data_IF_360082034381
#
_entry.id   IF_360082034381
#
_cell.length_a   1.000
_cell.length_b   1.000
_cell.length_c   1.000
_cell.angle_alpha   90.00
_cell.angle_beta   90.00
_cell.angle_gamma   90.00
#
_symmetry.space_group_name_H-M   'P 1'
#
loop_
_entity.id
_entity.type
_entity.pdbx_description
1 polymer ?
#
# COMPACT_ATOMS: atom_id res chain seq x y z
N UNK A 1 8.53 -19.76 39.28
CA UNK A 1 7.72 -20.55 40.43
C UNK A 1 7.00 -19.70 41.41
N UNK A 2 5.58 -19.66 41.84
CA UNK A 2 5.38 -18.67 43.00
C UNK A 2 5.37 -19.57 43.92
N UNK A 3 5.67 -19.22 45.17
CA UNK A 3 5.69 -20.31 46.69
C UNK A 3 4.25 -20.84 47.16
N UNK A 4 3.17 -19.78 46.54
CA UNK A 4 1.63 -20.64 46.45
C UNK A 4 1.23 -21.87 45.66
N UNK A 5 2.19 -22.25 44.93
CA UNK A 5 1.84 -23.15 44.45
C UNK A 5 2.55 -24.74 44.92
N UNK A 6 2.83 -24.34 46.08
CA UNK A 6 3.45 -25.58 47.12
C UNK A 6 2.66 -25.66 48.61
N UNK A 7 1.50 -24.68 48.51
CA UNK A 7 1.01 -25.27 49.82
C UNK A 7 -0.78 -25.09 49.52
N UNK A 8 -1.37 -25.39 49.85
CA UNK A 8 -2.71 -25.60 50.21
C UNK A 8 -3.40 -23.89 50.06
N UNK A 9 -2.38 -23.54 51.79
CA UNK A 9 -2.38 -22.05 52.43
C UNK A 9 -1.02 -22.14 52.93
N UNK A 10 -0.78 -20.68 52.98
CA UNK A 10 0.74 -20.58 53.79
C UNK A 10 0.26 -19.34 54.52
N UNK A 11 0.50 -19.59 56.15
CA UNK A 11 0.18 -18.65 57.40
C UNK A 11 1.48 -19.16 58.00
N UNK A 12 1.97 -17.98 58.07
CA UNK A 12 2.98 -18.14 59.81
C UNK A 12 2.39 -17.07 60.45
N UNK A 13 2.89 -17.05 61.76
CA UNK A 13 2.60 -16.41 63.12
C UNK A 13 4.14 -14.98 62.41
N UNK A 14 3.66 -13.92 63.16
CA UNK A 14 4.28 -12.67 63.45
C UNK A 14 4.28 -12.02 64.27
N UNK A 15 4.97 -10.71 64.21
CA UNK A 15 4.78 -9.89 65.43
C UNK A 15 4.51 -8.56 64.45
N UNK A 16 3.63 -8.29 64.85
CA UNK A 16 3.16 -6.42 63.99
C UNK A 16 3.09 -5.10 64.90
N UNK A 17 3.69 -4.22 64.33
CA UNK A 17 3.22 -3.01 64.86
C UNK A 17 2.56 -1.54 64.27
N UNK A 18 1.38 -1.05 64.48
CA UNK A 18 1.19 -0.30 63.56
C UNK A 18 1.81 0.90 63.13
N UNK A 19 2.49 1.67 64.29
CA UNK A 19 3.30 2.75 64.20
C UNK A 19 4.83 2.65 65.55
N UNK A 20 5.96 3.39 65.49
CA UNK A 20 6.54 3.23 66.58
C UNK A 20 6.04 3.65 67.98
N UNK A 21 4.86 3.95 68.22
CA UNK A 21 4.37 3.97 69.55
C UNK A 21 3.20 3.05 70.03
N UNK A 22 3.67 2.01 69.42
CA UNK A 22 2.79 0.79 69.80
C UNK A 22 3.77 -0.39 69.86
N UNK A 23 3.22 -1.27 70.88
CA UNK A 23 3.87 -2.52 71.46
C UNK A 23 3.68 -3.52 69.92
N UNK A 24 4.70 -4.47 70.00
CA UNK A 24 4.36 -5.45 68.88
C UNK A 24 3.50 -6.50 69.49
N UNK A 25 2.14 -6.93 68.50
CA UNK A 25 0.85 -7.75 68.95
C UNK A 25 1.77 -9.02 68.35
N UNK A 26 1.20 -10.10 68.70
CA UNK A 26 1.46 -11.65 67.87
C UNK A 26 0.27 -11.85 66.79
N UNK A 27 0.30 -11.87 65.43
CA UNK A 27 -0.64 -12.16 64.27
C UNK A 27 -0.42 -12.70 63.82
N UNK A 28 -1.34 -13.71 63.46
CA UNK A 28 -1.67 -14.85 62.30
C UNK A 28 -1.32 -14.22 60.51
N UNK A 29 -0.37 -14.27 59.83
CA UNK A 29 -0.06 -14.12 58.89
C UNK A 29 -0.58 -14.91 57.77
N UNK A 30 -1.79 -14.44 56.83
CA UNK A 30 -2.66 -15.00 55.50
C UNK A 30 -1.96 -14.55 54.63
N UNK A 31 -1.06 -15.71 53.74
CA UNK A 31 -0.74 -15.06 52.48
C UNK A 31 -1.88 -15.26 51.16
N UNK A 32 -2.23 -14.49 50.56
CA UNK A 32 -3.36 -14.30 49.61
C UNK A 32 -2.67 -14.57 48.29
N UNK A 33 -3.25 -14.15 47.19
CA UNK A 33 -2.81 -13.97 46.01
C UNK A 33 -2.18 -12.78 45.34
N UNK A 34 -2.54 -11.54 45.90
CA UNK A 34 -2.24 -10.25 45.90
C UNK A 34 -1.57 -9.54 46.98
N UNK A 35 -2.01 -9.69 48.11
CA UNK A 35 -1.94 -9.44 49.37
C UNK A 35 -1.53 -10.34 50.51
N UNK A 36 -1.40 -10.04 51.82
CA UNK A 36 -1.27 -10.53 53.06
C UNK A 36 -2.38 -10.10 54.14
N UNK A 37 -3.00 -10.94 55.03
CA UNK A 37 -4.04 -10.28 55.84
C UNK A 37 -3.05 -10.91 57.15
N UNK A 38 -3.79 -9.67 57.88
CA UNK A 38 -3.09 -10.04 59.43
C UNK A 38 -4.43 -10.17 60.49
N UNK A 39 -4.12 -11.00 61.06
CA UNK A 39 -5.21 -11.24 62.33
C UNK A 39 -5.14 -11.69 63.12
N UNK A 40 -5.39 -11.08 64.37
CA UNK A 40 -5.50 -11.56 65.59
C UNK A 40 -5.76 -13.53 65.43
N UNK A 41 -5.21 -13.76 67.19
CA UNK A 41 -5.70 -15.72 67.20
C UNK A 41 -6.98 -16.21 67.31
N UNK A 42 -8.09 -14.71 67.19
CA UNK A 42 -9.57 -15.48 66.94
C UNK A 42 -10.32 -14.80 65.66
N UNK A 43 -9.51 -15.20 64.65
CA UNK A 43 -9.58 -14.73 63.44
C UNK A 43 -10.12 -13.55 62.62
N UNK A 44 -9.83 -12.67 63.69
CA UNK A 44 -10.33 -11.17 63.29
C UNK A 44 -9.35 -10.73 62.62
N UNK A 45 -9.62 -9.97 61.35
CA UNK A 45 -8.65 -8.92 60.94
C UNK A 45 -8.21 -7.90 61.43
N UNK A 46 -7.20 -7.30 61.12
CA UNK A 46 -6.02 -6.38 62.47
C UNK A 46 -6.21 -5.22 61.05
N UNK A 47 -5.47 -6.14 59.65
CA UNK A 47 -4.98 -5.34 58.85
C UNK A 47 -4.40 -5.84 57.42
N UNK A 48 -4.82 -5.39 56.45
CA UNK A 48 -4.25 -5.94 54.72
C UNK A 48 -2.97 -5.19 54.37
N UNK A 49 -2.24 -6.19 53.75
CA UNK A 49 -1.22 -5.18 53.19
C UNK A 49 -0.83 -5.84 51.22
N UNK A 50 -0.99 -5.11 50.76
CA UNK A 50 -0.90 -5.31 49.41
C UNK A 50 0.69 -5.93 49.07
N UNK A 51 0.99 -7.13 48.32
CA UNK A 51 2.13 -7.61 48.04
C UNK A 51 3.21 -6.55 47.47
N UNK A 52 2.48 -5.84 47.03
CA UNK A 52 3.47 -4.82 45.70
C UNK A 52 3.35 -3.54 46.49
N UNK A 53 3.00 -3.51 47.87
CA UNK A 53 3.43 -2.04 48.64
C UNK A 53 4.55 -2.80 50.30
N UNK A 54 5.12 -4.09 50.27
CA UNK A 54 5.72 -4.31 51.11
C UNK A 54 7.01 -3.89 50.79
N UNK A 55 7.98 -3.82 51.46
CA UNK A 55 9.52 -4.02 51.37
C UNK A 55 10.19 -4.18 52.57
N UNK A 56 11.15 -4.90 52.17
CA UNK A 56 12.03 -4.98 53.34
C UNK A 56 13.01 -4.35 53.72
N UNK A 57 13.20 -4.44 55.31
CA UNK A 57 13.42 -3.01 56.07
C UNK A 57 15.08 -3.97 56.33
N UNK A 58 14.38 -4.79 57.08
CA UNK A 58 15.69 -5.59 57.92
C UNK A 58 16.25 -7.45 57.25
N UNK A 59 16.96 -7.69 57.81
CA UNK A 59 16.83 -9.30 57.66
C UNK A 59 17.77 -9.48 58.00
N UNK A 60 17.95 -10.94 58.97
CA UNK A 60 18.70 -11.99 60.07
C UNK A 60 18.75 -13.17 58.98
N UNK A 61 19.76 -13.65 60.43
CA UNK A 61 19.39 -15.54 59.70
C UNK A 61 18.48 -16.05 59.83
N UNK A 62 17.51 -15.57 60.53
CA UNK A 62 16.26 -16.44 61.36
C UNK A 62 15.03 -15.58 61.05
N UNK A 63 15.00 -14.07 61.09
CA UNK A 63 14.12 -13.06 61.32
C UNK A 63 14.49 -11.88 59.88
N UNK A 64 13.53 -11.60 59.50
CA UNK A 64 13.11 -10.44 58.55
C UNK A 64 12.14 -9.53 58.98
N UNK A 65 12.28 -8.24 59.27
CA UNK A 65 11.57 -7.20 59.37
C UNK A 65 10.58 -6.69 57.88
N UNK A 66 9.38 -6.13 57.40
CA UNK A 66 8.57 -6.04 56.33
C UNK A 66 7.98 -4.39 57.00
N UNK A 67 8.40 -3.81 56.23
CA UNK A 67 7.41 -2.49 56.24
C UNK A 67 6.21 -2.06 54.66
N UNK A 68 5.11 -1.29 55.11
CA UNK A 68 4.40 -1.10 53.86
C UNK A 68 4.97 0.43 53.59
N UNK A 69 5.50 1.07 54.67
CA UNK A 69 6.29 2.77 54.25
C UNK A 69 7.27 2.61 54.75
N UNK A 70 7.89 4.06 54.53
CA UNK A 70 9.56 4.18 54.28
C UNK A 70 10.08 4.76 55.85
N UNK A 71 9.19 5.60 56.59
CA UNK A 71 9.68 6.74 57.16
C UNK A 71 8.58 6.46 59.12
N UNK A 72 7.68 6.13 58.84
CA UNK A 72 6.71 5.96 60.24
C UNK A 72 5.53 4.88 59.99
N UNK A 73 5.80 4.03 59.37
CA UNK A 73 4.81 2.93 58.86
C UNK A 73 4.60 1.22 59.85
N UNK A 74 3.63 1.15 59.71
CA UNK A 74 3.39 -0.70 59.96
C UNK A 74 4.66 -1.58 60.10
N UNK A 75 4.86 -2.18 60.92
CA UNK A 75 6.20 -3.01 60.81
C UNK A 75 5.38 -4.33 61.32
N UNK A 76 6.03 -5.02 60.31
CA UNK A 76 5.88 -6.93 60.10
C UNK A 76 7.50 -7.87 60.65
N UNK A 77 7.56 -8.30 61.66
CA UNK A 77 8.58 -8.92 62.03
C UNK A 77 8.27 -10.56 62.11
N UNK A 78 8.87 -11.22 60.75
CA UNK A 78 8.55 -12.71 60.60
C UNK A 78 9.80 -13.63 60.95
N UNK A 79 10.28 -14.58 61.59
CA UNK A 79 10.58 -15.88 61.99
C UNK A 79 10.33 -16.91 60.83
N UNK A 80 9.54 -17.24 60.08
CA UNK A 80 9.14 -18.26 59.35
C UNK A 80 9.89 -18.30 58.02
N UNK A 81 10.59 -19.48 57.74
CA UNK A 81 11.73 -19.46 56.76
C UNK A 81 11.04 -19.21 55.25
N UNK A 82 9.76 -19.84 55.18
CA UNK A 82 9.02 -20.31 54.29
C UNK A 82 8.23 -19.06 53.59
N UNK A 83 7.73 -18.22 54.76
CA UNK A 83 7.23 -16.93 54.36
C UNK A 83 7.92 -15.85 54.28
N UNK A 84 8.95 -15.79 54.74
CA UNK A 84 10.09 -15.03 54.49
C UNK A 84 10.46 -14.66 52.93
N UNK A 85 10.85 -16.27 52.49
CA UNK A 85 11.39 -16.60 51.01
C UNK A 85 10.32 -16.41 49.65
N UNK A 86 9.46 -16.71 50.35
CA UNK A 86 7.49 -16.28 49.83
C UNK A 86 7.59 -14.88 49.61
N UNK A 87 7.57 -14.04 50.18
CA UNK A 87 7.44 -12.64 50.58
C UNK A 87 8.71 -11.91 49.21
N UNK A 88 9.59 -12.28 50.01
CA UNK A 88 11.30 -11.65 48.37
C UNK A 88 10.86 -12.33 47.57
N UNK A 89 10.69 -13.47 46.83
CA UNK A 89 10.16 -13.66 45.36
C UNK A 89 9.31 -12.82 45.01
N UNK A 90 8.44 -12.00 45.78
CA UNK A 90 7.07 -11.22 44.97
C UNK A 90 7.85 -9.70 44.82
N UNK A 91 8.29 -9.51 45.65
CA UNK A 91 9.51 -7.96 45.72
C UNK A 91 10.70 -8.54 44.63
N UNK A 92 11.30 -9.03 44.49
CA UNK A 92 12.24 -9.21 43.10
C UNK A 92 11.62 -9.09 42.26
N UNK A 93 10.23 -10.05 41.76
CA UNK A 93 10.03 -10.13 40.56
C UNK A 93 9.27 -8.60 40.04
N UNK A 94 9.02 -7.98 41.08
CA UNK A 94 8.63 -6.35 40.59
C UNK A 94 9.52 -5.39 39.80
N UNK A 95 10.50 -5.73 40.55
CA UNK A 95 12.07 -4.68 40.02
C UNK A 95 12.78 -4.92 38.89
N UNK A 96 12.23 -6.28 38.59
CA UNK A 96 12.60 -6.75 37.00
C UNK A 96 12.18 -6.24 35.91
N UNK A 97 10.56 -5.52 36.42
CA UNK A 97 10.02 -5.08 35.02
C UNK A 97 10.39 -4.04 34.02
N UNK A 98 11.03 -2.53 34.99
CA UNK A 98 11.49 -1.39 34.37
C UNK A 98 12.49 -1.33 33.32
N UNK A 99 13.43 -2.58 32.56
CA UNK A 99 13.91 -2.27 31.35
C UNK A 99 13.74 -2.44 29.93
N UNK A 100 12.21 -3.14 30.41
CA UNK A 100 11.86 -3.94 28.92
C UNK A 100 11.23 -2.99 27.87
N UNK A 101 10.93 -1.99 28.51
CA UNK A 101 9.87 -0.73 27.59
C UNK A 101 10.50 -0.20 26.25
N UNK A 102 11.81 0.37 26.38
CA UNK A 102 12.52 1.02 25.62
C UNK A 102 13.15 -0.04 24.16
N UNK A 103 13.46 -0.89 24.77
CA UNK A 103 13.60 -2.28 23.08
C UNK A 103 12.41 -2.35 22.52
N UNK A 104 11.49 -2.41 22.98
CA UNK A 104 10.43 -2.83 22.63
C UNK A 104 9.39 -1.38 21.83
N UNK A 105 9.87 -0.29 22.12
CA UNK A 105 9.43 0.73 21.18
C UNK A 105 10.19 0.98 20.29
N UNK A 106 11.82 0.89 19.96
CA UNK A 106 12.63 0.96 19.05
C UNK A 106 12.37 -0.43 17.90
N UNK A 107 11.71 -1.55 18.20
CA UNK A 107 11.44 -2.64 17.48
C UNK A 107 10.61 -2.35 16.76
N UNK A 108 9.54 -1.84 17.35
CA UNK A 108 7.83 -1.25 16.44
C UNK A 108 8.14 -0.33 15.60
N UNK A 109 8.93 0.95 16.19
CA UNK A 109 9.07 2.06 15.48
C UNK A 109 10.08 1.59 14.11
N UNK A 110 11.00 0.67 13.99
CA UNK A 110 11.75 0.06 12.91
C UNK A 110 11.00 -0.91 12.35
N UNK A 111 9.96 -1.66 12.55
CA UNK A 111 8.86 -2.39 11.82
C UNK A 111 8.08 -1.04 11.10
N UNK A 112 7.29 -0.51 11.33
CA UNK A 112 6.91 0.57 10.99
C UNK A 112 7.62 1.69 9.90
N UNK A 113 8.80 1.60 10.26
CA UNK A 113 9.61 2.43 8.76
C UNK A 113 9.41 1.03 8.04
N UNK A 114 9.98 0.05 8.22
CA UNK A 114 10.04 -0.92 7.20
C UNK A 114 8.86 -1.34 6.16
N UNK A 115 7.76 -1.19 7.10
CA UNK A 115 6.30 -1.03 6.34
C UNK A 115 6.24 0.11 5.77
N UNK A 116 6.51 1.22 6.30
CA UNK A 116 5.95 2.11 4.91
C UNK A 116 7.02 2.05 4.20
N UNK A 117 8.12 1.75 3.89
CA UNK A 117 9.37 2.27 2.67
C UNK A 117 8.66 0.78 1.93
N UNK A 118 8.25 0.03 2.56
CA UNK A 118 7.30 -1.32 1.42
C UNK A 118 6.32 -0.62 0.71
N UNK A 119 5.30 -0.24 1.40
CA UNK A 119 4.25 0.53 0.75
C UNK A 119 4.26 1.36 -0.16
N UNK A 120 5.59 2.44 0.19
CA UNK A 120 5.79 3.49 -1.12
C UNK A 120 6.61 2.85 -2.11
N UNK A 121 7.73 1.58 -2.13
CA UNK A 121 7.84 0.90 -2.96
C UNK A 121 7.02 -0.02 -3.89
N UNK A 122 5.99 -0.78 -3.21
CA UNK A 122 5.29 -1.60 -3.79
C UNK A 122 3.91 -0.68 -4.30
N UNK A 123 3.58 0.28 -3.45
CA UNK A 123 2.25 0.76 -3.94
C UNK A 123 1.97 1.39 -5.29
N UNK A 124 3.09 2.13 -6.36
CA UNK A 124 2.75 3.05 -7.15
C UNK A 124 2.40 1.57 -8.71
N UNK A 125 3.15 0.83 -8.63
CA UNK A 125 2.71 -0.42 -9.43
C UNK A 125 1.53 -1.13 -9.59
N UNK A 126 1.08 -1.30 -8.10
CA UNK A 126 -0.23 -1.79 -8.25
C UNK A 126 -1.75 -1.20 -8.54
N UNK A 127 -1.46 0.67 -8.15
CA UNK A 127 -2.12 1.58 -8.84
C UNK A 127 -2.43 1.50 -10.18
N UNK A 128 -0.94 0.84 -10.90
CA UNK A 128 -1.23 1.79 -12.43
C UNK A 128 -2.10 -0.03 -12.71
N UNK A 129 -1.68 -1.24 -12.51
CA UNK A 129 -2.37 -2.14 -12.86
C UNK A 129 -3.98 -2.00 -12.73
N UNK A 130 -4.47 -1.44 -10.89
CA UNK A 130 -5.74 -1.17 -11.00
C UNK A 130 -6.54 -0.24 -11.76
N UNK A 131 -5.71 0.78 -11.95
CA UNK A 131 -6.13 1.75 -12.94
C UNK A 131 -6.35 1.55 -14.01
N UNK A 132 -5.80 0.38 -14.84
CA UNK A 132 -5.65 -0.37 -16.26
C UNK A 132 -6.85 -0.77 -16.33
N UNK A 133 -7.01 -1.55 -15.10
CA UNK A 133 -8.26 -2.46 -15.17
C UNK A 133 -9.42 -2.01 -14.80
N UNK A 134 -10.03 -0.95 -14.64
CA UNK A 134 -10.91 -0.19 -14.03
C UNK A 134 -11.48 0.79 -15.55
N UNK A 135 -10.73 1.46 -16.23
CA UNK A 135 -10.75 2.07 -17.27
C UNK A 135 -11.56 1.02 -18.58
N UNK A 136 -12.72 1.15 -18.35
CA UNK A 136 -13.52 0.69 -19.56
C UNK A 136 -13.11 1.64 -20.96
N UNK A 137 -13.51 0.77 -22.04
CA UNK A 137 -13.43 1.63 -23.18
C UNK A 137 -14.10 3.03 -23.46
N UNK A 138 -15.79 2.58 -22.95
CA UNK A 138 -16.39 4.09 -23.19
C UNK A 138 -15.43 5.67 -22.05
N UNK A 139 -14.61 5.18 -20.95
CA UNK A 139 -13.85 6.17 -20.22
C UNK A 139 -12.63 6.54 -21.05
N UNK A 140 -11.90 4.92 -21.89
CA UNK A 140 -10.50 5.41 -22.84
C UNK A 140 -11.18 6.47 -24.00
N UNK A 141 -11.87 6.36 -24.42
CA UNK A 141 -12.88 7.34 -25.33
C UNK A 141 -12.55 8.64 -24.63
N UNK A 142 -13.41 8.68 -23.34
CA UNK A 142 -13.60 10.46 -23.29
C UNK A 142 -12.39 10.70 -22.60
N UNK A 143 -11.05 10.14 -22.43
CA UNK A 143 -10.05 10.42 -21.88
C UNK A 143 -9.04 11.19 -23.26
N UNK A 144 -9.57 10.63 -24.35
CA UNK A 144 -8.45 10.89 -25.75
C UNK A 144 -9.11 11.91 -26.91
N UNK A 145 -10.44 12.50 -26.53
CA UNK A 145 -11.48 13.02 -27.88
C UNK A 145 -10.80 13.88 -27.32
N UNK A 146 -10.99 14.77 -25.98
CA UNK A 146 -9.87 16.08 -25.68
C UNK A 146 -8.60 16.51 -26.41
N UNK A 147 -7.69 15.40 -26.33
CA UNK A 147 -6.61 15.40 -26.65
C UNK A 147 -6.29 15.42 -28.28
N UNK A 148 -7.16 14.37 -29.12
CA UNK A 148 -7.13 14.73 -30.71
C UNK A 148 -7.45 15.85 -31.08
N UNK A 149 -8.39 16.47 -30.45
CA UNK A 149 -9.06 17.57 -31.11
C UNK A 149 -8.15 19.09 -30.91
N UNK A 150 -7.77 19.03 -30.08
CA UNK A 150 -6.04 19.70 -29.68
C UNK A 150 -5.56 19.42 -30.58
N UNK A 151 -4.79 18.19 -30.74
CA UNK A 151 -3.93 17.93 -31.66
C UNK A 151 -4.28 18.74 -33.14
N UNK A 152 -5.20 17.92 -33.51
CA UNK A 152 -5.67 18.18 -34.65
C UNK A 152 -5.77 19.40 -35.20
N UNK A 153 -6.39 20.12 -34.46
CA UNK A 153 -6.82 21.63 -34.68
C UNK A 153 -5.25 22.03 -34.64
N UNK A 154 -4.01 21.96 -33.98
CA UNK A 154 -2.87 22.28 -34.47
C UNK A 154 -2.06 21.70 -35.36
N UNK A 155 -2.43 20.83 -35.98
CA UNK A 155 -1.56 19.91 -37.22
C UNK A 155 -2.76 20.44 -38.27
N UNK A 156 -3.56 21.44 -38.12
CA UNK A 156 -3.84 21.80 -39.61
C UNK A 156 -4.96 21.04 -39.91
N UNK A 157 -6.12 20.26 -39.02
CA UNK A 157 -7.29 19.72 -39.54
C UNK A 157 -7.02 18.26 -39.72
N UNK A 158 -7.89 17.64 -39.68
CA UNK A 158 -8.68 16.15 -40.42
C UNK A 158 -8.77 16.30 -41.67
N UNK A 159 -7.97 15.25 -42.32
CA UNK A 159 -8.73 15.13 -44.12
C UNK A 159 -9.48 14.25 -43.87
N UNK A 160 -10.75 14.42 -43.74
CA UNK A 160 -11.71 14.15 -44.05
C UNK A 160 -12.66 13.92 -45.49
N UNK A 161 -13.12 13.37 -46.53
CA UNK A 161 -13.67 12.78 -47.43
C UNK A 161 -14.43 11.80 -47.75
N UNK A 162 -15.85 11.71 -47.71
CA UNK A 162 -16.52 10.45 -47.96
C UNK A 162 -15.57 9.52 -48.98
N UNK A 163 -15.17 9.18 -49.84
CA UNK A 163 -14.57 9.09 -50.47
C UNK A 163 -13.01 8.10 -49.58
N UNK A 164 -12.22 8.95 -48.85
CA UNK A 164 -11.41 8.83 -47.90
C UNK A 164 -12.17 7.74 -47.03
N UNK A 165 -13.16 8.12 -46.26
CA UNK A 165 -13.60 7.42 -45.16
C UNK A 165 -14.25 5.59 -45.70
N UNK A 166 -14.66 5.61 -47.14
CA UNK A 166 -14.62 4.23 -47.38
C UNK A 166 -13.75 3.44 -47.97
N UNK A 167 -12.64 3.95 -47.97
CA UNK A 167 -11.29 3.38 -48.57
C UNK A 167 -10.53 2.85 -47.15
N UNK A 168 -11.06 3.81 -46.10
CA UNK A 168 -9.95 3.27 -45.01
C UNK A 168 -10.65 2.35 -44.30
N UNK A 169 -12.67 2.46 -44.42
CA UNK A 169 -13.51 1.03 -43.97
C UNK A 169 -13.13 -0.06 -44.35
N UNK A 170 -12.27 0.10 -45.78
CA UNK A 170 -12.47 -1.46 -46.61
C UNK A 170 -11.39 -1.82 -45.99
N UNK A 171 -9.95 -1.23 -45.53
CA UNK A 171 -8.34 -1.24 -45.26
C UNK A 171 -8.96 -2.22 -43.90
N UNK A 172 -9.87 -0.83 -43.01
CA UNK A 172 -10.12 -2.09 -41.68
C UNK A 172 -10.57 -2.94 -41.54
N UNK A 173 -11.97 -3.03 -42.94
CA UNK A 173 -12.81 -4.69 -42.52
C UNK A 173 -11.79 -6.10 -42.86
N UNK A 174 -10.65 -5.47 -43.97
CA UNK A 174 -9.72 -6.80 -44.24
C UNK A 174 -8.57 -6.69 -43.12
N UNK A 175 -8.24 -6.01 -42.47
CA UNK A 175 -7.26 -6.42 -40.95
C UNK A 175 -7.98 -6.45 -39.59
N UNK A 176 -9.25 -6.22 -39.24
CA UNK A 176 -9.74 -6.27 -38.22
C UNK A 176 -10.59 -7.54 -38.11
N UNK A 177 -9.83 -8.93 -38.35
CA UNK A 177 -10.40 -10.10 -38.00
C UNK A 177 -11.44 -10.15 -36.51
N UNK A 178 -11.02 -9.11 -35.57
CA UNK A 178 -11.30 -9.77 -34.36
C UNK A 178 -11.94 -8.74 -33.54
N UNK A 179 -13.28 -8.28 -33.40
CA UNK A 179 -14.39 -7.61 -32.68
C UNK A 179 -14.08 -6.00 -31.93
N UNK A 180 -12.17 -5.63 -32.57
CA UNK A 180 -11.66 -4.38 -32.19
C UNK A 180 -11.97 -3.64 -33.45
N UNK A 181 -12.10 -2.18 -32.91
CA UNK A 181 -12.15 -1.39 -33.74
C UNK A 181 -11.42 0.09 -33.70
N UNK A 182 -10.33 -0.28 -34.83
CA UNK A 182 -9.06 0.77 -34.95
C UNK A 182 -9.82 2.07 -35.74
N UNK A 183 -9.48 2.67 -35.16
CA UNK A 183 -9.99 4.28 -35.92
C UNK A 183 -8.63 5.25 -36.25
N UNK A 184 -8.82 5.22 -37.65
CA UNK A 184 -7.40 5.52 -38.52
C UNK A 184 -8.17 7.45 -38.67
N UNK A 185 -7.42 8.36 -38.50
CA UNK A 185 -7.23 9.40 -38.91
C UNK A 185 -6.29 10.56 -39.57
N UNK A 186 -6.77 10.65 -40.67
CA UNK A 186 -5.58 11.56 -41.32
C UNK A 186 -5.80 12.57 -40.94
N UNK A 187 -4.18 13.08 -41.10
CA UNK A 187 -4.01 14.58 -40.43
C UNK A 187 -3.14 15.34 -41.36
N UNK A 188 -3.26 16.65 -41.08
CA UNK A 188 -2.42 17.52 -42.18
C UNK A 188 -1.12 17.70 -41.50
N UNK A 189 -0.14 16.93 -40.82
CA UNK A 189 1.10 16.79 -39.93
C UNK A 189 2.09 16.49 -41.07
N UNK A 190 3.32 17.26 -40.83
CA UNK A 190 4.47 16.82 -41.66
C UNK A 190 5.94 16.78 -40.90
N UNK A 191 5.55 16.22 -39.36
CA UNK A 191 6.31 16.17 -38.43
C UNK A 191 6.45 14.39 -37.45
N UNK A 192 5.64 13.86 -38.10
CA UNK A 192 5.59 12.75 -37.50
C UNK A 192 5.01 11.89 -38.28
N UNK A 193 5.47 10.44 -38.49
CA UNK A 193 4.78 9.44 -39.51
C UNK A 193 3.28 8.96 -39.15
N UNK A 194 2.87 8.44 -37.86
CA UNK A 194 1.84 8.05 -36.96
C UNK A 194 1.92 7.86 -35.97
N UNK A 195 0.75 8.34 -35.21
CA UNK A 195 0.68 8.21 -33.36
C UNK A 195 -0.45 7.12 -33.56
N UNK A 196 -0.02 6.37 -32.05
CA UNK A 196 -1.32 5.32 -31.83
C UNK A 196 -1.42 5.76 -30.37
N UNK A 197 -2.84 6.15 -30.63
CA UNK A 197 -3.85 6.60 -29.31
C UNK A 197 -4.38 5.27 -28.17
N UNK A 198 -4.60 5.42 -27.58
CA UNK A 198 -5.35 4.69 -26.67
C UNK A 198 -6.64 4.41 -27.35
N UNK A 199 -7.58 3.38 -27.29
CA UNK A 199 -8.59 3.26 -27.99
C UNK A 199 -9.01 2.74 -29.57
N UNK A 200 -7.75 2.58 -29.51
CA UNK A 200 -7.47 2.13 -30.82
C UNK A 200 -7.40 3.05 -32.43
N UNK A 201 -7.06 4.33 -31.38
CA UNK A 201 -6.95 5.24 -32.62
C UNK A 201 -5.60 5.67 -32.59
N UNK A 202 -4.95 5.55 -34.51
CA UNK A 202 -4.45 6.01 -34.67
C UNK A 202 -4.10 7.02 -36.04
N UNK A 203 -3.36 8.28 -35.18
CA UNK A 203 -3.32 9.86 -36.37
C UNK A 203 -2.11 9.28 -37.34
N UNK A 204 -2.25 9.47 -38.62
CA UNK A 204 -1.51 9.09 -40.00
C UNK A 204 -1.01 10.69 -40.40
N UNK A 205 -0.48 10.79 -40.60
CA UNK A 205 0.33 12.02 -40.90
C UNK A 205 0.26 12.11 -43.03
N UNK A 206 -0.05 13.26 -43.47
CA UNK A 206 -0.32 13.06 -44.81
C UNK A 206 1.27 12.80 -45.52
N UNK A 207 2.08 13.21 -44.72
CA UNK A 207 3.68 13.29 -45.19
C UNK A 207 4.03 11.54 -44.99
N UNK A 208 3.62 10.90 -44.37
CA UNK A 208 4.00 9.48 -43.86
C UNK A 208 3.82 8.90 -45.53
N UNK A 209 2.05 8.79 -45.85
CA UNK A 209 1.29 8.79 -47.03
C UNK A 209 1.79 9.41 -48.11
N UNK A 210 3.05 10.86 -48.48
CA UNK A 210 3.05 10.98 -49.42
C UNK A 210 4.49 10.52 -49.61
N UNK A 211 5.13 9.57 -48.31
CA UNK A 211 6.70 9.35 -48.49
C UNK A 211 6.27 7.67 -48.96
N UNK A 212 5.16 6.85 -48.21
CA UNK A 212 5.08 5.66 -48.58
C UNK A 212 5.28 5.34 -50.20
N UNK A 213 5.77 4.52 -50.56
CA UNK A 213 6.16 4.28 -52.08
C UNK A 213 5.05 3.68 -52.39
N UNK A 214 4.18 2.30 -51.88
CA UNK A 214 2.84 1.69 -51.50
C UNK A 214 2.22 1.93 -50.81
N UNK A 215 1.07 1.23 -50.86
CA UNK A 215 0.01 0.50 -49.84
C UNK A 215 0.53 -0.49 -48.68
N UNK A 216 0.99 -1.38 -49.05
CA UNK A 216 1.79 -2.30 -48.31
C UNK A 216 2.82 -1.65 -46.69
N UNK A 217 2.87 -0.92 -47.10
CA UNK A 217 3.65 0.29 -45.79
C UNK A 217 2.42 0.67 -44.61
N UNK A 218 1.04 1.22 -45.56
CA UNK A 218 0.16 1.47 -44.83
C UNK A 218 -0.24 0.12 -43.85
N UNK A 219 -0.54 -0.93 -44.82
CA UNK A 219 -0.86 -2.15 -44.17
C UNK A 219 -0.02 -2.66 -43.04
N UNK A 220 1.48 -3.05 -43.42
CA UNK A 220 2.45 -3.25 -42.57
C UNK A 220 2.34 -2.35 -40.98
N UNK A 221 2.36 -1.06 -41.16
CA UNK A 221 2.17 -0.19 -39.88
C UNK A 221 0.80 -0.70 -39.41
N UNK A 222 -0.19 -0.62 -39.78
CA UNK A 222 -1.64 -0.95 -39.34
C UNK A 222 -2.11 -2.65 -38.48
N UNK A 223 -1.37 -3.18 -39.37
CA UNK A 223 -1.18 -4.88 -38.83
C UNK A 223 0.03 -5.34 -37.68
N UNK A 224 1.24 -4.18 -37.67
CA UNK A 224 2.27 -4.32 -36.76
C UNK A 224 1.63 -3.61 -35.48
N UNK A 225 0.71 -2.26 -35.38
CA UNK A 225 -0.40 -1.97 -34.18
C UNK A 225 -1.79 -2.91 -33.62
N UNK A 226 -2.00 -3.69 -34.73
CA UNK A 226 -3.08 -4.59 -34.28
C UNK A 226 -2.85 -5.33 -33.01
N UNK A 227 -1.78 -5.98 -32.64
CA UNK A 227 -1.10 -6.38 -31.52
C UNK A 227 -1.45 -5.58 -30.51
N UNK A 228 -0.43 -4.37 -30.38
CA UNK A 228 -0.71 -3.37 -29.57
C UNK A 228 -1.80 -2.88 -28.78
N UNK A 229 -2.61 -2.41 -30.14
CA UNK A 229 -4.03 -2.64 -29.61
C UNK A 229 -5.04 -3.31 -28.67
N UNK A 230 -5.06 -4.70 -29.16
CA UNK A 230 -5.23 -5.56 -28.62
C UNK A 230 -5.38 -6.20 -27.05
N UNK A 231 -3.79 -5.65 -26.95
CA UNK A 231 -3.26 -5.61 -25.40
C UNK A 231 -3.20 -3.88 -24.78
N UNK A 232 -3.87 -3.29 -25.13
CA UNK A 232 -4.04 -2.16 -24.77
C UNK A 232 -2.58 -1.08 -23.79
N UNK A 233 -1.58 -1.69 -25.36
CA UNK A 233 -0.67 -1.16 -25.02
C UNK A 233 -0.16 0.55 -24.69
N UNK A 234 -0.82 1.06 -25.70
CA UNK A 234 -1.07 3.07 -24.74
C UNK A 234 -1.61 3.05 -23.83
N UNK A 235 -2.47 2.53 -23.51
CA UNK A 235 -3.38 2.89 -22.20
C UNK A 235 -2.20 3.16 -20.96
N UNK A 236 -1.60 1.35 -21.48
CA UNK A 236 -0.63 1.22 -20.29
C UNK A 236 0.38 2.45 -20.23
N UNK A 237 0.52 3.06 -21.29
CA UNK A 237 2.13 4.10 -21.30
C UNK A 237 1.53 5.32 -21.38
N UNK A 238 0.37 5.69 -21.59
CA UNK A 238 -0.25 6.74 -20.74
C UNK A 238 -0.21 6.91 -19.55
N UNK A 239 -0.64 5.60 -18.91
CA UNK A 239 -0.72 5.57 -17.27
C UNK A 239 0.70 5.46 -16.40
N UNK A 240 1.50 4.99 -17.17
CA UNK A 240 2.72 5.02 -16.76
C UNK A 240 3.32 6.16 -16.78
N UNK A 241 2.90 7.44 -17.25
CA UNK A 241 3.57 8.89 -17.82
C UNK A 241 2.80 9.69 -16.40
N UNK A 242 2.21 8.92 -15.50
CA UNK A 242 1.36 9.19 -14.70
C UNK A 242 2.18 9.46 -13.37
N UNK A 243 1.71 10.15 -12.33
CA UNK A 243 2.25 10.50 -11.32
C UNK A 243 1.46 9.37 -10.57
N UNK A 244 1.89 9.12 -9.09
CA UNK A 244 0.49 8.03 -8.38
C UNK A 244 -0.50 8.94 -8.15
N UNK A 245 -0.56 10.59 -7.80
CA UNK A 245 -0.88 11.48 -6.93
C UNK A 245 -2.11 11.50 -7.82
N UNK A 246 -2.07 11.85 -9.49
CA UNK A 246 -3.24 12.06 -10.74
C UNK A 246 -4.05 10.69 -10.70
N UNK A 247 -2.92 9.51 -10.68
CA UNK A 247 -3.90 8.07 -10.45
C UNK A 247 -4.82 7.95 -9.57
N UNK A 248 -4.66 8.28 -8.46
CA UNK A 248 -5.45 8.34 -7.49
C UNK A 248 -6.57 9.26 -7.74
N UNK A 249 -6.38 10.50 -7.82
CA UNK A 249 -7.52 11.70 -7.81
C UNK A 249 -8.43 11.48 -9.02
N UNK A 250 -7.77 10.49 -10.15
CA UNK A 250 -8.42 10.04 -11.19
C UNK A 250 -9.54 9.03 -10.87
N UNK A 251 -8.77 7.94 -9.83
CA UNK A 251 -9.92 6.60 -9.68
C UNK A 251 -10.82 7.00 -8.43
N UNK A 252 -10.43 8.07 -7.78
CA UNK A 252 -11.78 8.46 -7.06
C UNK A 252 -12.32 9.57 -7.37
N UNK A 253 -12.55 10.24 -8.99
CA UNK A 253 -13.31 10.60 -9.44
C UNK A 253 -12.96 12.72 -9.77
N UNK A 254 -11.97 12.68 -8.97
CA UNK A 254 -11.52 14.31 -8.61
C UNK A 254 -11.17 14.89 -9.59
N UNK A 255 -10.36 14.30 -11.03
CA UNK A 255 -9.82 14.50 -11.90
C UNK A 255 -10.85 13.60 -13.30
N UNK A 256 -11.15 14.54 -14.25
CA UNK A 256 -11.27 13.14 -15.32
C UNK A 256 -10.73 13.33 -16.68
N UNK A 257 -9.20 13.57 -16.70
CA UNK A 257 -8.65 13.61 -17.60
C UNK A 257 -7.27 12.98 -17.31
N UNK A 258 -6.27 12.15 -18.26
CA UNK A 258 -5.02 12.22 -17.76
C UNK A 258 -4.46 12.77 -18.84
N UNK A 259 -3.31 13.75 -18.76
CA UNK A 259 -2.57 14.56 -19.83
C UNK A 259 -1.22 14.19 -20.31
N UNK A 260 -1.32 14.00 -21.56
CA UNK A 260 -0.40 13.55 -21.87
C UNK A 260 1.15 14.13 -22.11
N UNK A 261 2.42 13.54 -21.64
CA UNK A 261 3.61 14.59 -21.63
C UNK A 261 4.28 14.31 -22.55
N UNK A 262 4.36 13.11 -22.92
CA UNK A 262 5.29 13.05 -23.86
C UNK A 262 4.80 12.34 -25.07
N UNK A 263 4.47 13.47 -26.26
CA UNK A 263 3.80 12.40 -27.05
C UNK A 263 4.51 11.62 -28.07
N UNK A 264 5.75 11.64 -27.89
CA UNK A 264 7.20 11.13 -28.41
C UNK A 264 7.18 9.29 -28.13
N UNK A 265 5.92 9.04 -26.98
CA UNK A 265 5.99 7.86 -26.35
C UNK A 265 4.66 7.06 -27.76
N UNK A 266 3.90 7.71 -28.06
CA UNK A 266 3.19 6.95 -28.89
C UNK A 266 3.06 6.52 -30.37
N UNK A 267 4.58 7.82 -30.49
CA UNK A 267 4.93 7.27 -32.06
C UNK A 267 5.07 5.84 -32.21
N UNK A 268 4.90 5.28 -33.21
CA UNK A 268 4.78 4.34 -34.05
C UNK A 268 6.18 4.35 -34.82
N UNK A 269 7.26 3.28 -34.31
CA UNK A 269 8.54 3.30 -35.03
C UNK A 269 8.27 2.49 -36.91
N UNK A 270 9.03 3.15 -37.46
CA UNK A 270 8.92 2.57 -38.66
C UNK A 270 9.63 1.46 -38.89
N UNK A 271 8.91 0.57 -39.43
CA UNK A 271 9.46 -1.35 -39.49
C UNK A 271 9.05 -1.56 -40.69
N UNK A 272 9.77 -2.23 -41.22
CA UNK A 272 9.63 -3.04 -42.66
C UNK A 272 8.62 -3.85 -42.54
N UNK A 273 8.37 -3.28 -43.55
CA UNK A 273 7.08 -4.73 -44.37
C UNK A 273 7.51 -6.09 -44.35
N UNK A 274 6.49 -7.09 -43.44
CA UNK A 274 6.80 -8.15 -43.21
C UNK A 274 6.16 -9.25 -44.25
N UNK A 275 4.80 -8.53 -45.61
CA UNK A 275 3.77 -8.86 -45.93
C UNK A 275 4.14 -9.18 -46.99
N UNK A 276 3.84 -10.70 -47.69
CA UNK A 276 3.44 -11.40 -48.98
C UNK A 276 2.58 -9.80 -49.25
N UNK A 277 3.15 -10.04 -50.69
CA UNK A 277 1.97 -8.96 -51.79
C UNK A 277 1.01 -9.51 -51.93
N UNK A 278 -0.36 -9.15 -51.43
CA UNK A 278 -1.67 -9.08 -52.11
C UNK A 278 -1.87 -7.94 -51.82
N UNK A 279 -2.25 -7.28 -53.15
CA UNK A 279 -2.89 -6.22 -53.75
C UNK A 279 -4.14 -6.19 -52.68
N UNK A 280 -4.08 -5.31 -51.82
CA UNK A 280 -5.33 -4.98 -50.78
C UNK A 280 -6.13 -3.68 -51.32
N UNK A 281 -5.60 -3.11 -52.10
CA UNK A 281 -6.45 -1.53 -52.75
C UNK A 281 -5.84 -1.54 -54.16
N UNK A 282 -6.69 -1.15 -54.87
CA UNK A 282 -6.10 -0.50 -56.01
C UNK A 282 -5.20 0.85 -56.40
N UNK A 283 -4.62 1.09 -57.34
CA UNK A 283 -3.61 2.26 -57.21
C UNK A 283 -4.27 3.44 -57.59
N UNK A 284 -5.74 3.22 -57.69
CA UNK A 284 -6.22 4.81 -57.71
C UNK A 284 -6.84 5.13 -56.40
N UNK A 285 -7.42 3.98 -55.73
CA UNK A 285 -7.45 4.60 -54.25
C UNK A 285 -6.28 4.66 -53.23
N UNK A 286 -5.31 4.24 -53.62
CA UNK A 286 -4.14 4.66 -53.00
C UNK A 286 -3.97 6.20 -53.31
N UNK A 287 -3.75 6.67 -54.71
CA UNK A 287 -3.49 7.88 -55.15
C UNK A 287 -4.14 9.15 -54.32
N UNK A 288 -5.69 8.54 -54.01
CA UNK A 288 -6.55 9.03 -53.33
C UNK A 288 -6.58 9.28 -51.75
N UNK A 289 -5.72 8.33 -51.67
CA UNK A 289 -5.63 8.26 -49.75
C UNK A 289 -4.10 9.25 -49.99
N UNK A 290 -3.35 8.87 -50.30
CA UNK A 290 -2.05 10.34 -50.67
C UNK A 290 -2.47 11.72 -51.18
N UNK A 291 -3.53 12.17 -51.78
CA UNK A 291 -3.90 13.37 -51.90
C UNK A 291 -4.99 13.81 -50.55
N UNK A 292 -5.18 12.87 -49.68
CA UNK A 292 -6.31 13.30 -48.99
C UNK A 292 -6.31 14.47 -48.19
N UNK A 293 -5.10 15.36 -48.10
CA UNK A 293 -4.89 16.58 -47.31
C UNK A 293 -4.83 17.46 -48.59
N UNK A 294 -4.92 17.18 -49.90
CA UNK A 294 -4.19 18.43 -50.77
C UNK A 294 -5.64 19.04 -51.17
N UNK A 295 -6.90 17.77 -51.48
CA UNK A 295 -8.19 18.98 -51.62
C UNK A 295 -8.62 19.48 -50.62
#
# INVERSE_FOLDING_TARGET
MTAIKKYARLEATGLWRDSENFDFIEVLISFGKTSIILSDYKDKPLTHWSLTAIKLVSRDQNEATFSTDSDDGECLLIKDADMIESLLLFINKDEQKSNTTKIKFYICFFILIVSSIALIVYFPSKIKVLTASVISNEIEQQLIEPFVDKHVSSSGGSCSSLEIETIKQRILTLIEKDKQTLSVIIIRDQKMNALHLPNGVILISSAFLNNATNEFKLVALLEQELPSAINRQPLNILINQQTTIELIRFLLGFDTQLHIKEINDFLTPATKPTLKKQNLLDDFSWVTLQNACLN
#
